data_IF_625716174330
#
_entry.id   IF_625716174330
#
_cell.length_a   1.000
_cell.length_b   1.000
_cell.length_c   1.000
_cell.angle_alpha   90.00
_cell.angle_beta   90.00
_cell.angle_gamma   90.00
#
_symmetry.space_group_name_H-M   'P 1'
#
loop_
_entity.id
_entity.type
_entity.pdbx_description
1 polymer ?
#
# COMPACT_ATOMS: atom_id res chain seq x y z
N UNK A 1 -22.42 -13.22 28.78
CA UNK A 1 -22.16 -13.56 27.66
C UNK A 1 -22.19 -12.44 26.62
N UNK A 2 -21.06 -11.87 25.77
CA UNK A 2 -20.95 -11.28 25.06
C UNK A 2 -19.63 -10.84 24.66
N UNK A 3 -19.20 -11.66 23.81
CA UNK A 3 -17.92 -11.91 23.10
C UNK A 3 -17.78 -10.47 22.41
N UNK A 4 -16.86 -9.96 22.86
CA UNK A 4 -16.36 -8.76 21.77
C UNK A 4 -14.84 -9.48 21.10
N UNK A 5 -14.91 -9.61 19.51
CA UNK A 5 -13.87 -9.84 18.94
C UNK A 5 -12.57 -9.13 19.20
N UNK A 6 -11.84 -9.56 19.62
CA UNK A 6 -10.80 -8.78 19.66
C UNK A 6 -9.73 -9.73 18.31
N UNK A 7 -9.40 -8.60 17.29
CA UNK A 7 -8.44 -9.00 16.26
C UNK A 7 -7.50 -7.54 16.38
N UNK A 8 -7.14 -7.48 17.31
CA UNK A 8 -5.77 -6.80 17.37
C UNK A 8 -5.09 -7.80 18.44
N UNK A 9 -3.76 -7.64 17.84
CA UNK A 9 -2.83 -8.31 18.78
C UNK A 9 -2.22 -7.76 19.81
N UNK A 10 -2.84 -7.79 20.50
CA UNK A 10 -1.96 -7.17 22.51
C UNK A 10 -1.86 -8.39 23.29
N UNK A 11 -1.42 -8.62 23.61
CA UNK A 11 -0.83 -9.31 24.66
C UNK A 11 -0.33 -8.85 25.43
N UNK A 12 -1.41 -8.12 26.52
CA UNK A 12 -1.09 -7.27 27.72
C UNK A 12 -0.68 -8.04 28.86
N UNK A 13 0.82 -8.63 29.25
CA UNK A 13 1.32 -9.18 29.97
C UNK A 13 1.11 -7.69 31.15
N UNK A 14 0.52 -8.13 32.44
CA UNK A 14 0.47 -6.63 33.59
C UNK A 14 2.08 -7.09 33.97
N UNK A 15 2.78 -6.06 33.73
CA UNK A 15 4.33 -6.08 34.78
C UNK A 15 4.17 -4.72 35.09
N UNK A 16 4.75 -4.31 37.00
CA UNK A 16 4.43 -3.14 37.32
C UNK A 16 5.62 -2.33 37.40
N UNK A 17 5.67 -1.27 37.34
CA UNK A 17 6.60 -0.22 37.57
C UNK A 17 7.08 -0.13 36.23
N UNK A 18 7.09 1.14 35.37
CA UNK A 18 7.89 2.24 35.50
C UNK A 18 8.54 2.54 33.97
N UNK A 19 8.71 3.51 33.66
CA UNK A 19 8.79 3.99 31.89
C UNK A 19 7.81 3.03 30.82
N UNK A 20 7.21 4.03 30.54
CA UNK A 20 6.90 3.76 28.85
C UNK A 20 8.31 3.71 28.16
N UNK A 21 8.97 2.79 27.55
CA UNK A 21 9.34 2.84 26.58
C UNK A 21 8.53 2.33 25.40
N UNK A 22 8.62 3.81 24.81
CA UNK A 22 7.54 3.51 23.45
C UNK A 22 8.46 2.52 22.58
N UNK A 23 8.38 1.27 22.26
CA UNK A 23 8.60 0.49 21.17
C UNK A 23 7.85 1.11 19.66
N UNK A 24 8.68 1.88 19.15
CA UNK A 24 8.04 1.92 17.84
C UNK A 24 8.60 0.66 17.30
N UNK A 25 7.48 -0.15 16.99
CA UNK A 25 7.27 -0.40 15.42
C UNK A 25 7.90 -0.46 14.45
N UNK A 26 8.80 -0.72 13.52
CA UNK A 26 9.30 -0.04 12.68
C UNK A 26 8.15 0.49 11.50
N UNK A 27 8.05 1.80 11.84
CA UNK A 27 6.53 2.41 10.09
C UNK A 27 7.41 1.74 9.24
N UNK A 28 6.97 1.08 8.65
CA UNK A 28 7.47 1.22 7.23
C UNK A 28 7.95 2.47 6.84
N UNK A 29 9.28 2.86 6.80
CA UNK A 29 10.08 4.33 6.69
C UNK A 29 9.07 4.64 5.66
N UNK A 30 8.76 5.93 5.29
CA UNK A 30 7.82 6.62 4.41
C UNK A 30 8.63 6.61 3.14
N UNK A 31 10.02 5.82 2.96
CA UNK A 31 10.90 6.36 2.27
C UNK A 31 10.87 5.68 0.54
N UNK A 32 10.14 4.29 1.02
CA UNK A 32 9.41 3.63 -0.41
C UNK A 32 8.46 3.29 -0.81
N UNK A 33 8.05 4.97 -1.56
CA UNK A 33 6.92 5.06 -1.76
C UNK A 33 7.16 5.16 -3.76
N UNK A 34 5.96 4.50 -4.30
CA UNK A 34 6.23 4.78 -5.74
C UNK A 34 4.54 4.58 -6.21
N UNK A 35 4.28 5.24 -7.15
CA UNK A 35 3.30 5.19 -7.88
C UNK A 35 3.54 4.50 -9.71
N UNK A 36 2.86 3.33 -9.68
CA UNK A 36 2.40 2.64 -10.98
C UNK A 36 1.07 2.94 -11.55
N UNK A 37 1.42 3.43 -12.81
CA UNK A 37 0.37 3.43 -13.75
C UNK A 37 0.15 2.42 -14.52
N UNK A 38 -0.97 1.88 -14.27
CA UNK A 38 -1.31 0.42 -15.04
C UNK A 38 -2.27 0.93 -15.97
N UNK A 39 -1.84 -0.09 -17.32
CA UNK A 39 -2.82 0.13 -18.59
C UNK A 39 -2.57 1.21 -19.29
N UNK A 40 -3.36 1.73 -19.99
CA UNK A 40 -3.56 2.80 -20.70
C UNK A 40 -3.32 4.25 -20.40
N UNK A 41 -3.06 4.14 -19.33
CA UNK A 41 -3.58 6.03 -18.66
C UNK A 41 -1.96 6.54 -18.55
N UNK A 42 -0.94 5.47 -18.70
CA UNK A 42 0.42 5.88 -19.39
C UNK A 42 0.13 6.92 -20.38
N UNK A 43 -0.85 6.94 -21.45
CA UNK A 43 -0.95 7.77 -22.27
C UNK A 43 -1.81 8.86 -21.98
N UNK A 44 -2.02 8.96 -21.01
CA UNK A 44 -2.95 10.20 -20.21
C UNK A 44 -1.91 11.06 -19.78
N UNK A 45 -1.41 12.18 -20.30
CA UNK A 45 -0.44 13.11 -19.84
C UNK A 45 -1.29 14.00 -18.80
N UNK A 46 -1.83 14.41 -18.30
CA UNK A 46 -2.40 14.91 -17.21
C UNK A 46 -2.45 14.30 -15.78
N UNK A 47 -2.63 12.51 -15.87
CA UNK A 47 -2.17 12.25 -14.38
C UNK A 47 -1.01 11.25 -14.73
N UNK A 48 0.09 11.08 -15.44
CA UNK A 48 1.09 11.32 -15.59
C UNK A 48 1.87 12.38 -14.93
N UNK A 49 1.39 13.68 -15.14
CA UNK A 49 1.93 14.88 -15.00
C UNK A 49 1.94 15.22 -13.27
N UNK A 50 0.09 14.73 -12.83
CA UNK A 50 -0.05 15.01 -11.58
C UNK A 50 1.00 13.69 -11.11
N UNK A 51 1.17 12.22 -11.58
CA UNK A 51 1.38 11.45 -10.97
C UNK A 51 3.19 11.59 -10.27
N UNK A 52 3.89 12.22 -11.57
CA UNK A 52 5.44 13.21 -10.81
C UNK A 52 4.91 14.21 -10.14
N UNK A 53 4.16 15.35 -10.02
CA UNK A 53 3.63 15.79 -9.22
C UNK A 53 3.98 15.70 -7.66
N UNK A 54 3.98 14.40 -7.26
CA UNK A 54 3.88 13.68 -5.95
C UNK A 54 5.65 13.49 -5.37
N UNK A 55 6.34 13.78 -6.51
CA UNK A 55 7.67 13.89 -5.89
C UNK A 55 8.03 12.41 -5.37
N UNK A 56 7.30 11.32 -5.99
CA UNK A 56 8.26 9.95 -5.92
C UNK A 56 8.08 9.05 -6.78
N UNK A 57 8.83 7.63 -6.87
CA UNK A 57 9.07 7.63 -8.79
C UNK A 57 7.62 6.76 -8.84
N UNK A 58 7.57 7.31 -10.22
CA UNK A 58 6.85 7.09 -11.07
C UNK A 58 6.69 5.80 -11.91
N UNK A 59 6.32 4.90 -12.11
CA UNK A 59 6.67 3.35 -13.50
C UNK A 59 5.27 3.01 -13.89
N UNK A 60 5.32 2.47 -15.10
CA UNK A 60 4.51 1.79 -16.06
C UNK A 60 4.63 0.72 -15.92
N UNK A 61 3.25 0.00 -15.62
CA UNK A 61 3.24 -1.86 -16.11
C UNK A 61 2.45 -1.70 -16.95
N UNK A 62 1.93 -2.82 -17.75
CA UNK A 62 1.02 -3.31 -18.62
C UNK A 62 -0.11 -4.00 -17.63
N UNK A 63 0.03 -4.60 -16.58
CA UNK A 63 -0.93 -5.17 -15.67
C UNK A 63 -0.44 -4.87 -14.29
N UNK A 64 0.20 -3.85 -13.71
CA UNK A 64 0.42 -4.13 -12.63
C UNK A 64 1.20 -4.90 -11.92
N UNK A 65 1.19 -6.52 -12.42
CA UNK A 65 1.42 -7.36 -11.74
C UNK A 65 2.92 -7.51 -10.90
N UNK A 66 4.08 -6.72 -12.07
CA UNK A 66 5.23 -6.65 -11.36
C UNK A 66 5.47 -5.95 -10.18
N UNK A 67 4.86 -4.80 -10.37
CA UNK A 67 4.86 -3.83 -8.88
C UNK A 67 3.48 -4.47 -7.79
N UNK A 68 3.22 -5.50 -7.73
CA UNK A 68 2.19 -6.22 -6.69
C UNK A 68 3.56 -6.86 -6.08
N UNK A 69 4.60 -7.57 -6.57
CA UNK A 69 5.41 -8.61 -6.08
C UNK A 69 6.49 -8.51 -5.14
N UNK A 70 6.84 -6.52 -5.81
CA UNK A 70 7.30 -6.04 -4.81
C UNK A 70 6.76 -5.51 -3.36
N UNK A 71 7.48 -6.55 -2.28
CA UNK A 71 6.78 -6.34 -1.27
C UNK A 71 8.04 -4.87 -0.08
N UNK A 72 9.36 -4.61 -0.84
CA UNK A 72 9.93 -4.17 -0.33
C UNK A 72 9.15 -2.20 -0.64
N UNK A 73 8.59 -1.89 -1.69
CA UNK A 73 7.44 -0.72 -1.88
C UNK A 73 6.37 -0.69 -2.03
N UNK A 74 5.98 0.26 -1.03
CA UNK A 74 4.45 0.72 -1.03
C UNK A 74 4.25 1.34 -2.40
N UNK A 75 3.52 0.80 -3.26
CA UNK A 75 3.12 0.93 -4.58
C UNK A 75 1.48 1.07 -4.51
N UNK A 76 1.00 2.55 -5.34
CA UNK A 76 0.07 3.15 -5.54
C UNK A 76 -0.52 2.99 -7.00
N UNK A 77 -1.31 2.08 -7.32
CA UNK A 77 -1.64 1.77 -8.25
C UNK A 77 -2.97 2.70 -8.95
N UNK A 78 -2.49 3.04 -10.27
CA UNK A 78 -3.43 4.32 -10.67
C UNK A 78 -3.90 3.99 -12.03
N UNK A 79 -5.51 3.45 -12.19
CA UNK A 79 -6.05 2.46 -13.35
C UNK A 79 -6.99 3.75 -13.91
N UNK A 80 -7.24 3.82 -15.33
CA UNK A 80 -7.99 4.59 -15.90
C UNK A 80 -9.67 4.29 -15.45
N UNK A 81 -9.69 2.52 -15.12
CA UNK A 81 -11.14 2.73 -14.97
C UNK A 81 -10.87 1.26 -13.75
N UNK A 82 -11.88 1.70 -12.52
CA UNK A 82 -11.86 0.46 -11.48
C UNK A 82 -12.33 -0.88 -11.79
N UNK A 83 -12.84 -1.21 -13.41
CA UNK A 83 -13.55 -2.46 -13.37
C UNK A 83 -12.39 -3.59 -14.71
N UNK A 84 -12.85 -4.82 -14.72
CA UNK A 84 -12.28 -4.97 -15.59
C UNK A 84 -10.67 -6.30 -14.94
N UNK A 85 -10.56 -6.98 -15.92
CA UNK A 85 -9.30 -8.27 -15.36
C UNK A 85 -8.26 -7.62 -14.29
N UNK A 86 -7.87 -6.62 -15.18
CA UNK A 86 -6.71 -5.75 -14.18
C UNK A 86 -6.75 -4.96 -12.97
N UNK A 87 -7.75 -4.78 -12.55
CA UNK A 87 -8.46 -4.18 -11.50
C UNK A 87 -8.57 -5.28 -10.69
N UNK A 88 -9.48 -6.50 -10.96
CA UNK A 88 -9.93 -7.64 -10.36
C UNK A 88 -8.36 -8.40 -9.88
N UNK A 89 -7.01 -8.47 -10.76
CA UNK A 89 -6.07 -9.06 -10.47
C UNK A 89 -5.44 -7.92 -9.09
N UNK A 90 -5.17 -6.34 -9.49
CA UNK A 90 -4.34 -6.03 -8.39
C UNK A 90 -5.39 -5.95 -7.20
N UNK A 91 -6.75 -5.69 -7.00
CA UNK A 91 -7.09 -5.66 -5.94
C UNK A 91 -7.40 -6.97 -5.26
N UNK A 92 -7.35 -8.17 -5.69
CA UNK A 92 -7.42 -9.58 -5.14
C UNK A 92 -6.15 -9.89 -4.46
N UNK A 93 -5.14 -9.12 -5.33
CA UNK A 93 -3.40 -9.74 -4.67
C UNK A 93 -3.52 -8.50 -3.49
N UNK A 94 -4.32 -7.37 -3.00
CA UNK A 94 -4.19 -6.59 -1.77
C UNK A 94 -4.32 -7.37 -1.01
N UNK A 95 -3.41 -7.91 -0.37
CA UNK A 95 -3.42 -8.05 0.81
C UNK A 95 -3.12 -7.50 2.12
N UNK A 96 -4.42 -7.11 3.12
CA UNK A 96 -4.58 -6.53 3.85
C UNK A 96 -3.50 -6.28 5.08
#
# INVERSE_FOLDING_TARGET
MQCVFCSSHLCVLPTAAGRLEMSISPSPSPDNLRICLVGDIINDEETVEAARSFNVPVITSENGLDALNDFEWRTFFVLKDFEGPIYDAIHKNKQW
#
